data_IF_857961820629
#
_entry.id   IF_857961820629
#
_cell.length_a   1.000
_cell.length_b   1.000
_cell.length_c   1.000
_cell.angle_alpha   90.00
_cell.angle_beta   90.00
_cell.angle_gamma   90.00
#
_symmetry.space_group_name_H-M   'P 1'
#
loop_
_entity.id
_entity.type
_entity.pdbx_description
1 polymer ?
#
# COMPACT_ATOMS: atom_id res chain seq x y z
N UNK A 1 -2.06 11.16 -1.08
CA UNK A 1 -2.71 12.25 -1.47
C UNK A 1 -4.16 11.23 -2.64
N UNK A 2 -4.92 11.85 -2.67
CA UNK A 2 -5.93 11.05 -3.18
C UNK A 2 -6.73 12.38 -4.17
N UNK A 3 -7.79 11.51 -4.95
CA UNK A 3 -8.60 12.15 -6.21
C UNK A 3 -9.70 12.51 -5.71
N UNK A 4 -10.18 11.91 -4.35
CA UNK A 4 -11.48 12.22 -3.94
C UNK A 4 -11.47 11.94 -2.65
N UNK A 5 -13.04 12.16 -1.95
CA UNK A 5 -13.30 11.78 -0.60
C UNK A 5 -12.88 10.24 -0.41
N UNK A 6 -13.18 9.14 -0.92
CA UNK A 6 -12.90 7.88 -0.70
C UNK A 6 -11.57 6.97 -0.74
N UNK A 7 -10.39 7.80 -1.56
CA UNK A 7 -9.33 7.18 -1.53
C UNK A 7 -7.74 7.75 -1.76
N UNK A 8 -7.07 7.64 -1.77
CA UNK A 8 -5.52 8.18 -1.59
C UNK A 8 -4.65 6.87 -1.37
N UNK A 9 -3.19 7.18 -1.39
CA UNK A 9 -2.17 6.03 -0.97
C UNK A 9 -1.64 6.85 -0.17
N UNK A 10 -1.14 6.46 0.92
CA UNK A 10 0.37 6.15 1.70
C UNK A 10 1.33 5.51 2.10
N UNK A 11 2.66 6.03 2.15
CA UNK A 11 3.62 4.61 2.40
C UNK A 11 4.11 5.18 4.15
N UNK A 12 3.94 4.30 4.58
CA UNK A 12 4.63 3.96 5.90
C UNK A 12 6.57 3.44 5.83
N UNK A 13 7.27 4.37 6.17
CA UNK A 13 8.72 3.47 6.36
C UNK A 13 9.22 3.50 7.91
N UNK A 14 9.87 2.63 7.86
CA UNK A 14 10.65 2.67 9.38
C UNK A 14 12.08 3.85 9.39
N UNK A 15 12.00 4.89 10.05
CA UNK A 15 12.97 5.72 10.00
C UNK A 15 14.19 5.09 10.13
N UNK A 16 15.19 3.67 10.23
CA UNK A 16 16.12 3.35 10.09
C UNK A 16 16.70 3.57 8.83
N UNK A 17 15.69 3.67 7.14
CA UNK A 17 15.67 3.54 6.48
C UNK A 17 15.81 4.26 5.84
N UNK A 18 16.91 5.14 4.71
CA UNK A 18 16.72 6.02 4.41
C UNK A 18 15.67 6.34 3.21
N UNK A 19 15.14 7.10 3.08
CA UNK A 19 14.24 7.70 2.02
C UNK A 19 14.48 9.23 1.55
N UNK A 20 14.15 9.06 0.05
CA UNK A 20 13.69 10.73 -0.22
C UNK A 20 12.42 10.65 -1.34
N UNK A 21 11.16 11.66 -1.07
CA UNK A 21 10.31 11.24 -1.66
C UNK A 21 11.10 12.31 -3.70
N UNK A 22 10.30 11.17 -4.72
CA UNK A 22 10.39 12.02 -5.57
C UNK A 22 9.90 13.16 -6.02
N UNK A 23 10.37 14.10 -6.08
CA UNK A 23 9.62 15.69 -6.17
C UNK A 23 8.61 15.77 -7.53
N UNK A 24 9.16 14.82 -8.86
CA UNK A 24 8.69 15.36 -10.30
C UNK A 24 6.93 14.37 -10.08
N UNK A 25 7.03 13.44 -9.06
CA UNK A 25 5.63 13.29 -9.14
C UNK A 25 4.60 13.53 -8.16
N UNK A 26 5.41 14.48 -7.29
CA UNK A 26 4.85 14.91 -5.78
C UNK A 26 3.19 15.62 -5.90
N UNK A 27 2.74 16.00 -7.36
CA UNK A 27 1.38 16.23 -7.54
C UNK A 27 0.63 15.71 -8.18
N UNK A 28 1.06 14.14 -8.19
CA UNK A 28 -0.05 13.15 -8.85
C UNK A 28 -0.78 12.70 -7.87
N UNK A 29 -2.37 12.58 -7.94
CA UNK A 29 -2.80 12.25 -7.24
C UNK A 29 -2.94 10.72 -7.10
N UNK A 30 -3.68 9.72 -6.24
CA UNK A 30 -3.46 8.35 -6.11
C UNK A 30 -2.24 7.82 -6.07
N UNK A 31 -0.47 8.53 -6.04
CA UNK A 31 0.60 8.24 -6.29
C UNK A 31 1.36 8.50 -5.72
N UNK A 32 2.47 8.15 -5.12
CA UNK A 32 3.23 8.13 -4.46
C UNK A 32 4.74 7.20 -4.48
N UNK A 33 6.07 8.38 -5.15
CA UNK A 33 7.00 8.02 -5.84
C UNK A 33 8.05 8.31 -4.68
N UNK A 34 8.82 7.35 -4.15
CA UNK A 34 10.17 7.23 -3.04
C UNK A 34 11.26 6.54 -3.53
N UNK A 35 12.28 6.98 -3.57
CA UNK A 35 13.32 6.80 -3.00
C UNK A 35 13.75 5.99 -1.90
N UNK A 36 14.68 4.59 -2.09
CA UNK A 36 14.37 4.02 -0.71
C UNK A 36 15.82 3.19 -0.52
N UNK A 37 16.72 3.39 0.46
CA UNK A 37 18.08 3.13 0.43
C UNK A 37 18.45 4.02 0.12
N UNK A 38 20.44 3.56 0.36
CA UNK A 38 21.33 4.83 -0.31
C UNK A 38 22.25 4.37 -1.52
N UNK A 39 23.04 4.95 -1.49
CA UNK A 39 23.56 4.77 -3.17
C UNK A 39 23.64 3.56 -3.61
N UNK A 40 23.85 2.44 -3.02
CA UNK A 40 24.41 1.25 -3.58
C UNK A 40 23.29 -0.08 -3.45
N UNK A 41 22.21 0.33 -2.35
CA UNK A 41 21.34 -0.71 -2.21
C UNK A 41 19.42 0.09 -2.99
N UNK A 42 19.72 1.28 -3.43
CA UNK A 42 18.71 2.29 -4.23
C UNK A 42 17.91 1.35 -4.51
N UNK A 43 16.06 1.42 -4.41
CA UNK A 43 15.48 1.32 -5.42
C UNK A 43 14.37 2.43 -4.62
N UNK A 44 13.80 2.55 -6.29
CA UNK A 44 12.57 3.00 -6.38
C UNK A 44 11.03 2.22 -5.39
N UNK A 45 10.33 3.38 -5.06
CA UNK A 45 8.71 2.61 -4.40
C UNK A 45 7.61 3.05 -5.00
N UNK A 46 7.04 2.40 -5.93
CA UNK A 46 5.97 3.47 -5.96
C UNK A 46 4.31 3.01 -5.83
N UNK A 47 3.71 3.78 -5.28
CA UNK A 47 2.24 3.25 -5.08
C UNK A 47 1.11 4.02 -5.98
N UNK A 48 0.12 2.80 -6.41
CA UNK A 48 -1.08 3.14 -6.80
C UNK A 48 -2.42 3.03 -6.53
N UNK A 49 -3.09 3.97 -6.62
CA UNK A 49 -4.56 3.75 -5.85
C UNK A 49 -5.64 3.46 -7.30
N UNK A 50 -5.84 2.89 -8.20
CA UNK A 50 -6.67 3.12 -9.74
C UNK A 50 -8.04 2.45 -9.23
N UNK A 51 -8.88 3.78 -9.15
CA UNK A 51 -10.14 3.36 -8.68
C UNK A 51 -11.16 2.83 -10.11
N UNK A 52 -11.90 1.87 -9.76
CA UNK A 52 -12.57 0.71 -10.72
C UNK A 52 -13.13 1.19 -12.33
N UNK A 53 -13.71 2.82 -11.86
CA UNK A 53 -13.92 3.18 -13.10
C UNK A 53 -12.92 4.51 -13.70
N UNK A 54 -11.93 4.78 -12.91
CA UNK A 54 -10.48 5.75 -13.65
C UNK A 54 -9.74 4.13 -14.97
N UNK A 55 -8.91 5.62 -15.69
CA UNK A 55 -8.15 4.51 -16.31
C UNK A 55 -6.60 4.44 -15.32
N UNK A 56 -6.12 3.02 -15.93
CA UNK A 56 -4.41 3.49 -15.35
C UNK A 56 -4.01 4.25 -15.69
N UNK A 57 -2.84 4.98 -14.81
CA UNK A 57 -2.31 5.88 -15.59
C UNK A 57 -1.06 5.73 -16.01
N UNK A 58 -1.14 5.13 -17.45
CA UNK A 58 0.22 3.88 -18.13
C UNK A 58 1.40 5.12 -18.26
N UNK A 59 0.99 5.65 -18.62
CA UNK A 59 1.81 6.62 -19.35
C UNK A 59 2.55 7.66 -17.96
N UNK A 60 2.14 7.63 -16.90
CA UNK A 60 3.13 7.96 -15.42
C UNK A 60 4.07 6.72 -15.16
N UNK A 61 3.26 5.41 -15.14
CA UNK A 61 4.04 3.91 -14.76
C UNK A 61 5.19 4.38 -16.06
N UNK A 62 5.61 4.45 -17.29
CA UNK A 62 6.19 5.12 -18.33
C UNK A 62 7.62 5.71 -17.18
N UNK A 63 6.79 6.36 -17.40
CA UNK A 63 7.65 7.86 -16.60
C UNK A 63 8.70 7.37 -15.18
N UNK A 64 7.67 6.27 -14.41
CA UNK A 64 8.40 6.31 -13.50
C UNK A 64 9.45 5.12 -13.81
N UNK A 65 9.26 4.50 -14.51
CA UNK A 65 10.04 3.39 -14.99
C UNK A 65 11.68 3.72 -15.77
N UNK A 66 11.03 4.46 -16.22
CA UNK A 66 12.13 5.46 -17.33
C UNK A 66 13.20 6.26 -16.45
N UNK A 67 12.93 6.51 -15.34
CA UNK A 67 13.43 6.92 -14.29
C UNK A 67 14.39 6.01 -13.55
N UNK A 68 14.05 4.91 -13.48
CA UNK A 68 14.33 3.52 -12.48
C UNK A 68 14.08 2.52 -12.92
N UNK A 69 14.65 1.39 -13.61
CA UNK A 69 14.24 0.31 -13.69
C UNK A 69 14.19 -0.70 -12.36
N UNK A 70 14.93 -0.43 -11.28
CA UNK A 70 14.55 -0.70 -10.30
C UNK A 70 13.63 -0.64 -9.30
N UNK A 71 12.64 -1.02 -10.03
CA UNK A 71 11.43 -0.09 -9.54
C UNK A 71 10.23 -1.23 -8.34
N UNK A 72 9.97 -1.09 -7.78
CA UNK A 72 8.53 -1.89 -7.03
C UNK A 72 7.37 -0.88 -7.34
N UNK A 73 6.23 -1.16 -7.76
CA UNK A 73 4.90 -0.64 -7.75
C UNK A 73 4.01 -1.63 -7.27
N UNK A 74 3.17 -0.92 -6.38
CA UNK A 74 2.30 -1.75 -5.59
C UNK A 74 1.32 -0.83 -5.38
N UNK A 75 -0.24 -1.83 -5.27
CA UNK A 75 -1.02 -0.88 -4.60
C UNK A 75 -2.52 -1.55 -5.58
N UNK A 76 -3.72 -0.78 -5.18
CA UNK A 76 -4.77 -1.36 -5.68
C UNK A 76 -5.44 -0.56 -7.26
N UNK A 77 -4.96 -1.58 -8.12
CA UNK A 77 -5.21 -1.54 -9.12
C UNK A 77 -6.29 -1.09 -9.95
N UNK A 78 -7.52 -2.00 -9.17
CA UNK A 78 -8.88 -2.62 -9.51
C UNK A 78 -8.75 -3.55 -11.46
N UNK A 79 -7.55 -3.85 -11.58
CA UNK A 79 -7.38 -4.47 -12.71
C UNK A 79 -7.77 -6.24 -12.54
N UNK A 80 -8.29 -6.47 -13.63
CA UNK A 80 -8.78 -8.16 -13.78
C UNK A 80 -8.34 -8.61 -15.32
N UNK A 81 -7.21 -9.60 -14.85
CA UNK A 81 -6.39 -10.51 -15.91
C UNK A 81 -6.47 -11.69 -15.36
N UNK A 82 -6.57 -12.92 -16.58
CA UNK A 82 -6.21 -14.36 -16.43
C UNK A 82 -5.13 -14.74 -15.98
N UNK A 83 -3.70 -14.00 -16.43
CA UNK A 83 -2.87 -13.76 -16.15
C UNK A 83 -2.02 -14.18 -14.35
N UNK A 84 -3.48 -13.30 -13.80
CA UNK A 84 -2.83 -13.09 -12.17
C UNK A 84 -3.95 -13.59 -11.68
N UNK A 85 -5.69 -13.18 -12.01
CA UNK A 85 -6.59 -13.75 -11.06
C UNK A 85 -7.55 -14.54 -11.54
N UNK A 86 -8.10 -15.21 -10.96
CA UNK A 86 -9.10 -16.34 -11.51
C UNK A 86 -10.19 -15.92 -11.80
N UNK A 87 -10.52 -14.38 -11.83
CA UNK A 87 -11.92 -13.78 -12.20
C UNK A 87 -12.15 -13.61 -13.39
N UNK A 88 -13.24 -13.06 -14.03
CA UNK A 88 -13.19 -12.36 -14.97
C UNK A 88 -12.69 -11.15 -15.40
N UNK A 89 -11.67 -11.13 -16.47
CA UNK A 89 -10.79 -10.38 -16.87
C UNK A 89 -11.69 -9.08 -17.07
N UNK A 90 -11.00 -7.59 -17.20
CA UNK A 90 -11.77 -6.85 -17.65
C UNK A 90 -10.86 -5.84 -18.35
N UNK A 91 -11.72 -4.36 -18.91
CA UNK A 91 -10.83 -3.98 -19.99
C UNK A 91 -9.78 -2.66 -19.25
N UNK A 92 -9.39 -3.06 -18.18
CA UNK A 92 -8.31 -2.54 -17.38
C UNK A 92 -7.15 -3.22 -17.63
N UNK A 93 -7.97 -4.47 -17.04
CA UNK A 93 -7.00 -5.80 -16.94
C UNK A 93 -6.01 -5.76 -18.57
N UNK A 94 -6.62 -5.72 -19.15
CA UNK A 94 -6.52 -6.37 -20.75
C UNK A 94 -5.19 -5.28 -20.91
N UNK A 95 -5.89 -3.91 -20.99
CA UNK A 95 -4.38 -2.79 -20.90
C UNK A 95 -3.56 -3.02 -19.86
N UNK A 96 -3.56 -3.26 -18.96
CA UNK A 96 -2.40 -4.06 -17.61
C UNK A 96 -1.74 -4.80 -18.63
N UNK A 97 -2.45 -5.87 -19.12
CA UNK A 97 -1.35 -7.22 -19.14
C UNK A 97 -1.11 -6.97 -20.39
N UNK A 98 -1.33 -5.93 -21.73
CA UNK A 98 -0.41 -5.47 -22.70
C UNK A 98 0.84 -4.74 -22.07
N UNK A 99 0.57 -3.70 -20.97
CA UNK A 99 1.72 -2.30 -20.78
C UNK A 99 2.52 -3.29 -20.10
N UNK A 100 2.13 -4.52 -19.41
CA UNK A 100 3.39 -5.30 -18.57
C UNK A 100 4.08 -6.64 -19.41
N UNK A 101 3.34 -7.06 -20.81
CA UNK A 101 3.88 -7.48 -21.66
C UNK A 101 4.96 -6.87 -22.61
N UNK A 102 5.50 -5.57 -22.08
CA UNK A 102 6.08 -4.49 -22.74
C UNK A 102 7.19 -3.98 -21.75
N UNK A 103 7.19 -4.38 -20.57
CA UNK A 103 8.20 -4.03 -19.17
C UNK A 103 8.45 -4.87 -18.25
N UNK A 104 10.01 -4.77 -17.86
CA UNK A 104 10.61 -6.08 -17.50
C UNK A 104 10.08 -5.75 -15.76
N UNK A 105 8.38 -6.08 -15.54
CA UNK A 105 8.11 -6.07 -14.25
C UNK A 105 7.28 -7.47 -14.50
N UNK A 106 7.48 -8.41 -12.92
CA UNK A 106 6.69 -9.18 -12.48
C UNK A 106 5.31 -9.25 -11.28
N UNK A 107 4.26 -10.01 -11.30
CA UNK A 107 3.45 -9.74 -10.21
C UNK A 107 3.76 -10.52 -9.53
N UNK A 108 4.17 -10.23 -8.28
CA UNK A 108 4.72 -10.92 -7.29
C UNK A 108 3.23 -12.14 -6.33
N UNK A 109 2.25 -11.46 -6.51
CA UNK A 109 0.92 -11.99 -5.86
C UNK A 109 0.22 -12.56 -6.96
N UNK A 110 -0.43 -13.71 -7.54
CA UNK A 110 -0.99 -14.11 -8.66
C UNK A 110 -2.11 -15.27 -8.00
N UNK A 111 -3.12 -14.98 -8.60
CA UNK A 111 -4.49 -16.21 -8.25
C UNK A 111 -4.51 -16.10 -6.51
N UNK A 112 -4.49 -15.27 -5.96
CA UNK A 112 -4.97 -14.87 -5.02
C UNK A 112 -5.82 -13.83 -4.47
N UNK A 113 -7.29 -14.43 -3.48
CA UNK A 113 -8.31 -13.36 -3.69
C UNK A 113 -7.38 -11.94 -2.63
N UNK A 114 -7.70 -10.41 -3.42
CA UNK A 114 -7.18 -9.61 -2.23
C UNK A 114 -8.06 -8.76 -2.49
N UNK A 115 -9.54 -9.35 -2.72
CA UNK A 115 -10.52 -8.34 -1.98
C UNK A 115 -11.84 -9.26 -1.75
N UNK A 116 -12.40 -9.23 -0.69
CA UNK A 116 -13.78 -9.95 -0.13
C UNK A 116 -15.15 -9.48 -1.41
N UNK A 117 -14.86 -8.44 -2.03
CA UNK A 117 -16.30 -7.82 -2.92
C UNK A 117 -16.24 -8.18 -3.99
N UNK A 118 -15.28 -8.46 -4.29
CA UNK A 118 -14.83 -8.89 -6.52
C UNK A 118 -14.22 -10.66 -5.91
N UNK A 119 -13.62 -10.90 -4.84
CA UNK A 119 -12.99 -12.38 -4.87
C UNK A 119 -12.16 -12.03 -6.34
N UNK A 120 -10.94 -11.25 -6.08
CA UNK A 120 -10.26 -11.12 -7.70
C UNK A 120 -9.26 -11.09 -6.83
N UNK A 121 -7.86 -10.77 -7.69
CA UNK A 121 -6.42 -10.41 -7.13
C UNK A 121 -6.41 -8.84 -7.86
N UNK A 122 -6.54 -7.81 -7.31
CA UNK A 122 -6.72 -6.31 -7.86
C UNK A 122 -5.74 -5.31 -7.19
N UNK A 123 -5.32 -5.73 -6.00
CA UNK A 123 -3.93 -5.31 -4.88
C UNK A 123 -3.01 -6.03 -5.60
N UNK A 124 -1.70 -5.30 -6.27
CA UNK A 124 -0.47 -6.18 -7.06
C UNK A 124 0.40 -5.42 -6.15
N UNK A 125 1.61 -6.21 -6.33
CA UNK A 125 2.62 -5.94 -5.95
C UNK A 125 3.51 -6.01 -6.96
N UNK A 126 4.44 -5.44 -8.19
CA UNK A 126 5.15 -5.59 -9.84
C UNK A 126 6.42 -5.30 -8.78
N UNK A 127 7.47 -6.05 -9.29
CA UNK A 127 8.72 -5.91 -8.92
C UNK A 127 9.52 -6.22 -9.96
N UNK A 128 10.68 -5.99 -10.34
CA UNK A 128 11.94 -6.70 -11.47
C UNK A 128 12.21 -8.37 -10.82
N UNK A 129 12.55 -9.06 -11.61
CA UNK A 129 12.53 -10.50 -11.30
C UNK A 129 13.60 -10.64 -10.18
N UNK A 130 14.89 -9.98 -10.20
CA UNK A 130 16.07 -9.69 -9.23
C UNK A 130 15.63 -9.62 -7.85
N UNK A 131 14.51 -8.80 -7.71
CA UNK A 131 13.72 -8.83 -6.43
C UNK A 131 12.93 -9.89 -6.05
N UNK A 132 12.59 -10.59 -6.92
CA UNK A 132 11.33 -11.76 -6.78
C UNK A 132 12.35 -13.55 -6.63
N UNK A 133 13.37 -13.79 -6.18
CA UNK A 133 13.60 -15.15 -6.14
C UNK A 133 13.16 -16.25 -5.55
N UNK A 134 13.53 -17.02 -5.79
CA UNK A 134 12.56 -18.20 -6.20
C UNK A 134 12.20 -18.92 -4.22
N UNK A 135 13.78 -18.23 -3.62
CA UNK A 135 12.94 -17.65 -1.99
C UNK A 135 12.36 -17.00 -1.15
N UNK A 136 11.50 -15.99 -2.06
CA UNK A 136 10.87 -14.70 -1.60
C UNK A 136 9.30 -15.53 -1.55
N UNK A 137 9.10 -15.02 -0.57
CA UNK A 137 7.08 -15.55 -0.02
C UNK A 137 6.35 -14.10 0.17
N UNK A 138 5.65 -14.34 -0.39
CA UNK A 138 4.44 -13.25 -0.06
C UNK A 138 3.25 -14.37 0.68
N UNK A 139 2.56 -13.37 1.77
CA UNK A 139 0.95 -14.37 2.43
C UNK A 139 0.19 -13.12 2.27
N UNK A 140 -1.16 -13.82 1.70
CA UNK A 140 -2.01 -12.63 2.30
C UNK A 140 -2.52 -12.76 3.15
N UNK A 141 -2.81 -11.85 4.29
CA UNK A 141 -3.35 -12.22 5.82
C UNK A 141 -5.04 -11.88 5.40
N UNK A 142 -5.83 -12.18 6.77
CA UNK A 142 -7.19 -12.30 6.91
C UNK A 142 -7.64 -10.99 6.83
N UNK A 143 -8.52 -9.96 6.14
CA UNK A 143 -9.24 -8.67 6.33
C UNK A 143 -9.49 -8.16 7.76
N UNK A 144 -9.47 -7.14 7.81
CA UNK A 144 -8.95 -6.50 8.94
C UNK A 144 -9.84 -5.12 8.84
N UNK A 145 -11.44 -5.46 8.94
CA UNK A 145 -12.47 -4.39 9.19
C UNK A 145 -12.51 -3.40 7.38
N UNK A 146 -11.91 -4.31 6.34
CA UNK A 146 -12.56 -3.45 5.25
C UNK A 146 -12.58 -4.68 4.02
N UNK A 147 -13.09 -4.64 2.79
CA UNK A 147 -13.09 -5.24 1.66
C UNK A 147 -11.63 -5.90 1.20
N UNK A 148 -10.63 -5.36 1.80
CA UNK A 148 -9.22 -6.09 1.51
C UNK A 148 -8.49 -6.70 1.88
N UNK A 149 -7.82 -7.73 1.35
CA UNK A 149 -6.74 -8.53 2.60
C UNK A 149 -5.26 -7.70 2.28
N UNK A 150 -4.98 -7.53 3.56
CA UNK A 150 -3.80 -6.75 3.40
C UNK A 150 -2.28 -8.25 3.04
N UNK A 151 -1.85 -7.83 2.24
CA UNK A 151 -0.52 -8.70 1.79
C UNK A 151 0.90 -8.26 2.26
N UNK A 152 1.48 -9.35 2.56
CA UNK A 152 3.14 -9.51 3.25
C UNK A 152 3.85 -9.96 2.07
N UNK A 153 4.92 -9.10 1.73
CA UNK A 153 5.51 -9.37 0.82
C UNK A 153 7.48 -9.48 1.54
N UNK A 154 8.61 -10.48 1.37
CA UNK A 154 9.76 -9.75 1.80
C UNK A 154 10.60 -10.16 0.31
N UNK A 155 11.26 -8.69 -0.11
CA UNK A 155 11.47 -8.60 -1.19
C UNK A 155 13.17 -9.24 -1.21
N UNK A 156 14.22 -9.68 -1.92
CA UNK A 156 15.28 -10.15 -2.02
C UNK A 156 16.18 -8.32 -1.69
N UNK A 157 15.68 -6.92 -1.52
CA UNK A 157 16.15 -6.17 -1.33
C UNK A 157 16.93 -6.19 -0.12
N UNK A 158 18.36 -5.50 -0.04
CA UNK A 158 19.38 -5.79 1.06
C UNK A 158 19.70 -4.19 1.68
N UNK A 159 18.88 -3.82 2.41
CA UNK A 159 18.70 -1.86 2.88
C UNK A 159 20.29 -1.91 3.97
N UNK A 160 21.29 -1.05 3.57
CA UNK A 160 21.63 -0.56 4.76
C UNK A 160 20.80 0.14 5.37
N UNK A 161 21.21 0.27 7.02
CA UNK A 161 20.18 1.24 7.94
C UNK A 161 20.93 2.22 8.32
N UNK A 162 20.47 3.29 8.49
CA UNK A 162 21.15 4.36 9.56
C UNK A 162 21.30 3.77 11.37
N UNK A 163 22.44 4.04 11.13
CA UNK A 163 22.91 3.43 12.73
C UNK A 163 22.86 4.33 14.02
N UNK A 164 22.89 6.00 13.85
CA UNK A 164 22.68 7.30 14.37
C UNK A 164 20.89 7.04 14.17
N UNK A 165 20.22 6.51 14.92
CA UNK A 165 19.07 6.59 15.30
C UNK A 165 18.37 7.02 17.13
N UNK A 166 17.83 8.38 17.08
CA UNK A 166 17.82 9.11 17.83
C UNK A 166 16.55 8.44 18.82
N UNK A 167 16.50 8.25 19.99
CA UNK A 167 16.16 7.49 21.31
C UNK A 167 14.21 8.12 20.38
N UNK A 168 13.09 7.89 20.53
CA UNK A 168 11.97 8.48 20.31
C UNK A 168 11.07 7.81 21.42
N UNK A 169 10.42 8.52 22.25
CA UNK A 169 9.37 7.96 23.19
C UNK A 169 8.53 6.89 22.43
N UNK A 170 8.14 5.27 23.46
CA UNK A 170 8.06 4.35 22.52
C UNK A 170 6.74 4.51 23.13
N UNK A 171 6.04 4.33 22.19
CA UNK A 171 4.78 4.24 22.79
C UNK A 171 4.57 2.54 23.09
N UNK A 172 4.02 2.27 24.49
CA UNK A 172 3.93 1.58 25.26
C UNK A 172 2.81 0.85 24.92
N UNK A 173 2.70 -0.63 23.82
CA UNK A 173 1.44 -1.20 22.97
C UNK A 173 0.79 -1.67 24.07
N UNK A 174 1.49 -2.03 25.00
CA UNK A 174 0.63 -2.89 26.23
C UNK A 174 -0.48 -2.08 26.79
N UNK A 175 0.34 -0.77 26.87
CA UNK A 175 -0.58 0.33 28.11
C UNK A 175 -1.98 0.66 26.70
N UNK A 176 -1.65 0.87 25.74
CA UNK A 176 -2.69 1.04 24.68
C UNK A 176 -3.37 0.21 24.06
N UNK A 177 -2.73 -0.71 24.49
CA UNK A 177 -4.12 -2.28 24.07
C UNK A 177 -4.94 -1.98 25.52
N UNK A 178 -3.98 -2.47 26.74
CA UNK A 178 -4.97 -2.28 28.15
C UNK A 178 -6.29 -0.65 28.11
N UNK A 179 -5.69 0.39 27.82
CA UNK A 179 -6.81 1.41 27.71
C UNK A 179 -7.60 1.00 26.47
N UNK A 180 -6.97 1.22 25.05
CA UNK A 180 -8.18 0.79 24.64
C UNK A 180 -9.44 0.07 25.14
N UNK A 181 -8.95 -1.26 25.31
CA UNK A 181 -10.00 -2.56 25.93
C UNK A 181 -10.78 -1.79 27.16
N UNK A 182 -10.02 -1.59 28.15
CA UNK A 182 -10.91 -0.69 29.26
C UNK A 182 -12.26 0.17 28.60
N UNK A 183 -11.80 1.02 27.78
CA UNK A 183 -12.29 2.25 27.28
C UNK A 183 -13.25 1.91 26.59
N UNK A 184 -13.21 0.66 25.28
CA UNK A 184 -13.83 0.07 23.80
C UNK A 184 -15.36 0.03 23.97
N UNK A 185 -15.77 -0.11 25.80
CA UNK A 185 -17.41 -0.48 25.85
C UNK A 185 -18.01 0.85 25.77
N UNK A 186 -17.15 2.16 26.35
CA UNK A 186 -17.85 3.27 26.67
C UNK A 186 -17.50 3.58 25.24
N UNK A 187 -16.88 3.64 24.63
CA UNK A 187 -16.53 4.08 22.80
C UNK A 187 -17.66 3.77 22.06
N UNK A 188 -17.33 2.24 22.35
CA UNK A 188 -19.05 1.73 21.64
C UNK A 188 -19.92 1.91 21.71
N UNK A 189 -20.71 2.40 23.06
CA UNK A 189 -22.06 3.18 23.48
C UNK A 189 -22.05 4.70 22.90
N UNK A 190 -21.01 4.87 22.95
CA UNK A 190 -20.83 6.86 22.55
C UNK A 190 -20.97 6.37 21.08
N UNK A 191 -20.64 5.85 20.41
CA UNK A 191 -21.15 5.60 18.64
C UNK A 191 -22.66 5.23 18.75
N UNK A 192 -23.06 4.16 19.32
CA UNK A 192 -24.65 4.35 18.91
C UNK A 192 -25.44 4.91 18.90
N UNK A 193 -24.70 5.88 20.00
CA UNK A 193 -25.41 7.43 20.29
C UNK A 193 -25.53 8.57 19.49
N UNK A 194 -24.07 8.61 18.57
CA UNK A 194 -24.13 9.77 18.02
C UNK A 194 -24.29 9.49 16.48
N UNK A 195 -25.53 10.27 16.20
CA UNK A 195 -25.76 10.05 14.55
C UNK A 195 -24.40 10.69 13.56
N UNK A 196 -23.86 11.92 13.99
CA UNK A 196 -22.90 12.50 13.36
C UNK A 196 -21.71 11.61 13.85
N UNK A 197 -21.40 10.77 12.65
CA UNK A 197 -20.09 10.44 12.51
C UNK A 197 -18.58 11.35 12.82
N UNK A 198 -18.20 12.44 12.29
CA UNK A 198 -17.50 13.25 12.26
C UNK A 198 -17.34 13.82 13.80
N UNK A 199 -18.62 13.89 14.59
CA UNK A 199 -18.40 14.52 15.77
C UNK A 199 -17.99 13.51 16.33
N UNK A 200 -18.60 12.30 16.60
CA UNK A 200 -18.01 10.83 17.21
C UNK A 200 -16.27 10.84 16.97
N UNK A 201 -15.99 10.92 15.84
CA UNK A 201 -14.25 10.43 15.14
C UNK A 201 -13.57 11.74 16.26
N UNK A 202 -13.90 13.01 15.95
CA UNK A 202 -13.53 13.87 16.25
C UNK A 202 -12.97 13.55 17.98
N UNK A 203 -14.07 13.55 18.67
CA UNK A 203 -14.42 13.59 20.44
C UNK A 203 -13.32 12.05 20.59
N UNK A 204 -13.27 11.31 20.01
CA UNK A 204 -12.44 9.64 20.07
C UNK A 204 -11.16 10.50 20.00
N UNK A 205 -10.54 10.87 18.67
CA UNK A 205 -9.44 11.46 18.22
C UNK A 205 -9.00 12.14 19.79
N UNK A 206 -9.12 13.53 20.07
CA UNK A 206 -9.02 13.98 21.14
C UNK A 206 -9.24 13.10 22.16
N UNK A 207 -9.71 11.97 22.74
CA UNK A 207 -8.92 11.10 23.83
C UNK A 207 -8.16 10.47 23.60
N UNK A 208 -7.72 9.91 22.51
CA UNK A 208 -6.77 8.84 21.95
C UNK A 208 -5.56 9.49 22.25
N UNK A 209 -5.86 11.29 21.77
CA UNK A 209 -4.45 12.11 22.15
C UNK A 209 -4.25 12.12 23.53
N UNK A 210 -4.74 11.77 24.39
CA UNK A 210 -4.56 11.91 25.93
C UNK A 210 -3.52 10.36 26.09
N UNK A 211 -3.54 9.82 25.71
CA UNK A 211 -2.31 8.68 25.18
C UNK A 211 -0.80 9.47 25.16
#
# INVERSE_FOLDING_TARGET
>A
AGSNNFGGVLIAIHRSIPVQRVDIFQNQSNIVVLDVGTTTDKFQLATCYSPPNEKLPINLFDKILERSTNTILLGDFNAKHQSWSDSIENQKGRVFFNWLSTNDLEIVNKHVATSTRSNATIDLILAPAHMIPSTSSYSVLPCIGNDHFPIIWTPAAKLQKRDCLYPVKRTYWTLVKLFLTFTFSYWNNQHSKTDDSLQFFSSYERFLSLL
#
